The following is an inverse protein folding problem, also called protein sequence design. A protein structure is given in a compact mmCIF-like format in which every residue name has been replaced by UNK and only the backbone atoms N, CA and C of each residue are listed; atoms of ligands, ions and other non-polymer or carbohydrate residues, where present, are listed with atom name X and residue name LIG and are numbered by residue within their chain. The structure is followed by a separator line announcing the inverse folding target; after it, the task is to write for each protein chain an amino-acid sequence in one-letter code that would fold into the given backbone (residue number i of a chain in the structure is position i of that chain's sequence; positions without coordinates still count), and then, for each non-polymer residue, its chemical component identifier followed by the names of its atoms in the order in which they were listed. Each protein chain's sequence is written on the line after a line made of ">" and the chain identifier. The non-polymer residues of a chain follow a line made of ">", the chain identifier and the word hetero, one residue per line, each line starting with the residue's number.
data_IF_807906329951
#
_entry.id   IF_807906329951
#
_cell.length_a   1.000
_cell.length_b   1.000
_cell.length_c   1.000
_cell.angle_alpha   90.00
_cell.angle_beta   90.00
_cell.angle_gamma   90.00
#
_symmetry.space_group_name_H-M   'P 1'
#
loop_
_entity.id
_entity.type
_entity.pdbx_description
1 polymer ?
#
# COMPACT_ATOMS: atom_id res chain seq x y z
N UNK A 1 8.19 14.22 -3.16
CA UNK A 1 7.40 13.27 -3.04
C UNK A 1 7.83 12.04 -3.63
N UNK A 2 8.24 11.31 -2.15
CA UNK A 2 9.55 10.13 -2.70
C UNK A 2 8.84 9.34 -3.29
N UNK A 3 9.10 8.14 -4.18
CA UNK A 3 8.50 7.27 -4.93
C UNK A 3 8.91 5.86 -4.33
N UNK A 4 8.11 5.24 -4.66
CA UNK A 4 7.99 3.71 -3.93
C UNK A 4 9.54 2.71 -4.44
N UNK A 5 10.48 3.25 -5.49
CA UNK A 5 11.40 2.52 -5.74
C UNK A 5 12.57 3.27 -5.07
N UNK A 6 12.73 4.44 -4.56
CA UNK A 6 13.72 5.04 -3.92
C UNK A 6 14.43 4.44 -2.78
N UNK A 7 13.01 3.27 -2.34
CA UNK A 7 13.14 2.62 -0.91
C UNK A 7 13.98 1.37 -1.03
N UNK A 8 14.28 0.80 0.06
CA UNK A 8 15.34 -0.27 -0.13
C UNK A 8 14.54 -1.33 -0.74
N UNK A 9 15.16 -2.56 -1.40
CA UNK A 9 14.27 -3.42 -2.29
C UNK A 9 13.50 -4.54 -1.60
N UNK A 10 13.52 -4.15 -0.31
CA UNK A 10 12.74 -5.76 0.64
C UNK A 10 11.68 -4.60 1.21
N UNK A 11 12.20 -3.03 1.49
CA UNK A 11 10.99 -2.61 1.33
C UNK A 11 9.62 -2.31 0.28
N UNK A 12 10.38 -2.29 -0.71
CA UNK A 12 9.93 -2.18 -1.88
C UNK A 12 8.57 -3.35 -2.37
N UNK A 13 9.62 -4.47 -1.97
CA UNK A 13 8.58 -5.81 -2.27
C UNK A 13 7.75 -5.75 -1.24
N UNK A 14 7.95 -6.09 -0.27
CA UNK A 14 6.97 -5.67 1.39
C UNK A 14 5.89 -4.28 0.99
N UNK A 15 5.77 -3.40 0.71
CA UNK A 15 4.75 -2.48 0.37
C UNK A 15 3.87 -2.68 -0.79
N UNK A 16 4.73 -3.05 -2.10
CA UNK A 16 3.81 -3.79 -3.01
C UNK A 16 3.04 -5.01 -2.66
N UNK A 17 3.71 -6.07 -2.12
CA UNK A 17 2.74 -7.14 -1.84
C UNK A 17 1.19 -6.26 -0.27
N UNK A 18 1.58 -4.99 -0.15
CA UNK A 18 0.36 -4.77 0.65
C UNK A 18 -0.31 -4.56 -0.37
N UNK A 19 -0.14 -3.07 -1.33
CA UNK A 19 -0.85 -2.65 -2.41
C UNK A 19 -1.46 -3.83 -3.44
N UNK A 20 -1.53 -4.93 -3.51
CA UNK A 20 -1.51 -6.43 -4.04
C UNK A 20 -2.59 -6.88 -3.29
N UNK A 21 -2.60 -7.10 -1.94
CA UNK A 21 -3.49 -7.86 -0.97
C UNK A 21 -4.81 -6.54 -0.91
N UNK A 22 -5.15 -5.05 -0.74
CA UNK A 22 -5.07 -3.89 -0.66
C UNK A 22 -6.30 -4.00 -1.76
N UNK A 23 -5.57 -4.37 -3.19
CA UNK A 23 -6.45 -4.31 -4.55
C UNK A 23 -7.28 -5.45 -4.31
N UNK A 24 -6.29 -6.86 -3.97
CA UNK A 24 -7.70 -7.65 -3.79
C UNK A 24 -8.05 -7.95 -2.72
N UNK A 25 -8.58 -6.87 -2.12
CA UNK A 25 -9.30 -6.76 -0.88
C UNK A 25 -8.97 -8.17 0.60
N UNK A 26 -7.82 -8.76 0.22
CA UNK A 26 -7.55 -9.19 1.03
C UNK A 26 -7.25 -9.11 2.96
N UNK A 27 -8.10 -8.72 3.56
CA UNK A 27 -8.42 -8.34 4.86
C UNK A 27 -7.82 -8.97 6.15
N UNK A 28 -8.50 -10.50 5.60
CA UNK A 28 -8.82 -11.37 6.38
C UNK A 28 -7.91 -11.91 6.73
N UNK A 29 -6.83 -12.32 5.58
CA UNK A 29 -5.99 -13.74 5.94
C UNK A 29 -4.37 -13.41 6.02
N UNK A 30 -4.25 -11.60 6.06
CA UNK A 30 -3.15 -11.12 6.61
C UNK A 30 -3.37 -9.75 6.66
N UNK A 31 -3.57 -9.25 8.32
CA UNK A 31 -3.42 -8.43 8.90
C UNK A 31 -2.29 -7.61 8.46
N UNK A 32 -2.94 -6.62 7.41
CA UNK A 32 -1.79 -5.39 6.68
C UNK A 32 -1.20 -4.39 7.99
N UNK A 33 0.29 -4.53 7.87
CA UNK A 33 0.68 -3.66 9.20
C UNK A 33 0.87 -1.85 9.31
N UNK A 34 0.09 -1.57 10.35
CA UNK A 34 -0.20 -0.35 10.22
C UNK A 34 0.73 0.72 10.22
N UNK A 35 2.15 0.15 10.05
CA UNK A 35 3.25 1.01 9.79
C UNK A 35 3.31 0.99 8.19
N UNK A 36 3.12 -0.09 7.46
CA UNK A 36 3.14 -0.33 5.76
C UNK A 36 2.25 1.13 5.46
N UNK A 37 0.66 0.15 6.46
CA UNK A 37 -0.26 1.51 5.80
C UNK A 37 -0.44 2.81 5.89
N UNK A 38 0.53 3.32 6.91
CA UNK A 38 0.70 4.86 7.51
C UNK A 38 1.40 5.21 6.14
N UNK A 39 2.99 4.79 6.02
CA UNK A 39 4.04 4.82 4.62
C UNK A 39 2.86 4.92 3.95
N UNK A 40 2.35 4.30 2.89
CA UNK A 40 1.89 3.91 1.82
C UNK A 40 0.80 5.66 1.33
N UNK A 41 -0.03 5.84 2.69
CA UNK A 41 -0.84 6.74 3.04
C UNK A 41 0.00 7.90 3.00
N UNK A 42 0.64 8.32 3.43
CA UNK A 42 2.15 9.26 3.32
C UNK A 42 2.26 9.70 1.79
N UNK A 43 2.41 8.69 1.75
CA UNK A 43 3.25 8.10 -0.31
C UNK A 43 2.04 8.61 -0.81
N UNK A 44 0.68 8.93 -1.00
CA UNK A 44 -0.36 8.82 -1.54
C UNK A 44 -0.74 7.68 -1.96
N UNK A 45 -0.09 6.50 -1.68
CA UNK A 45 -0.73 5.02 -2.84
C UNK A 45 -1.59 4.77 -2.66
N UNK A 46 -2.14 5.10 -1.09
CA UNK A 46 -3.47 4.58 -0.30
C UNK A 46 -4.23 5.87 -0.19
N UNK A 47 -5.53 5.35 0.00
CA UNK A 47 -6.42 6.25 0.93
C UNK A 47 -7.24 5.29 1.87
N UNK A 48 -8.10 6.29 2.91
CA UNK A 48 -8.90 5.43 3.89
C UNK A 48 -10.68 6.02 3.33
N UNK A 49 -11.63 4.94 2.54
CA UNK A 49 -12.70 5.64 2.38
C UNK A 49 -13.79 4.75 3.14
N UNK A 50 -14.17 5.33 4.37
CA UNK A 50 -15.11 5.06 5.36
C UNK A 50 -14.03 4.35 6.06
N UNK A 51 -14.26 3.00 6.50
CA UNK A 51 -13.18 2.05 7.14
C UNK A 51 -12.63 1.11 6.72
N UNK A 52 -12.10 1.53 4.68
CA UNK A 52 -11.69 0.26 3.82
C UNK A 52 -10.41 1.47 3.61
N UNK A 53 -9.13 0.51 3.34
CA UNK A 53 -8.57 1.60 2.48
C UNK A 53 -8.77 0.58 1.09
N UNK A 54 -8.09 1.94 0.01
CA UNK A 54 -8.26 1.41 -1.46
C UNK A 54 -7.21 2.31 -1.81
N UNK A 55 -6.59 1.61 -3.35
CA UNK A 55 -5.61 2.27 -4.09
C UNK A 55 -5.79 3.60 -4.38
N UNK A 56 -5.10 4.61 -5.13
CA UNK A 56 -5.53 5.80 -5.38
C UNK A 56 -4.80 5.15 -7.10
N UNK A 57 -5.18 6.03 -8.05
CA UNK A 57 -4.50 5.81 -8.94
C UNK A 57 -3.04 5.77 -9.22
N UNK A 58 -2.25 6.27 -8.30
CA UNK A 58 -1.15 6.15 -7.96
C UNK A 58 -0.65 4.79 -7.36
N UNK A 59 -1.07 4.29 -6.94
CA UNK A 59 -1.12 3.36 -6.01
C UNK A 59 -1.21 1.87 -6.99
N UNK A 60 -2.28 1.99 -8.25
CA UNK A 60 -2.93 1.03 -9.20
C UNK A 60 -1.60 0.83 -10.01
N UNK A 61 -0.57 1.58 -9.96
CA UNK A 61 0.77 1.83 -11.29
C UNK A 61 1.61 1.10 -10.73
N UNK A 62 1.72 0.63 -9.36
CA UNK A 62 3.02 0.25 -9.10
C UNK A 62 2.74 -1.32 -8.70
N UNK A 63 1.43 -1.87 -8.93
CA UNK A 63 1.39 -3.53 -8.98
C UNK A 63 1.05 -4.15 -10.01
#
# INVERSE_FOLDING_TARGET
>A
MSDLTALPLDEVIRLRWVLRDIRAKRFTLSPVSSSDMETLRDMGYVEVVGELPVLTPKGQEQI
#
